data_IF_578519319201
#
_entry.id   IF_578519319201
#
_cell.length_a   1.000
_cell.length_b   1.000
_cell.length_c   1.000
_cell.angle_alpha   90.00
_cell.angle_beta   90.00
_cell.angle_gamma   90.00
#
_symmetry.space_group_name_H-M   'P 1'
#
loop_
_entity.id
_entity.type
_entity.pdbx_description
1 polymer ?
#
# COMPACT_ATOMS: atom_id res chain seq x y z
N UNK A 1 -9.95 -15.86 -12.18
CA UNK A 1 -10.10 -15.21 -11.28
C UNK A 1 -9.56 -13.83 -10.66
N UNK A 2 -10.31 -12.44 -10.30
CA UNK A 2 -8.92 -11.59 -10.07
C UNK A 2 -8.15 -11.57 -9.39
N UNK A 3 -7.33 -13.06 -8.86
CA UNK A 3 -5.98 -13.66 -8.37
C UNK A 3 -5.06 -13.56 -10.03
N UNK A 4 -5.87 -14.90 -10.39
CA UNK A 4 -5.46 -14.64 -12.15
C UNK A 4 -5.10 -13.59 -12.56
N UNK A 5 -5.95 -12.54 -12.54
CA UNK A 5 -6.00 -11.56 -13.60
C UNK A 5 -4.86 -10.68 -12.67
N UNK A 6 -4.50 -10.31 -11.77
CA UNK A 6 -3.81 -9.60 -11.20
C UNK A 6 -2.38 -10.23 -11.14
N UNK A 7 -2.16 -11.42 -11.42
CA UNK A 7 -1.12 -12.25 -11.59
C UNK A 7 -0.42 -12.05 -13.17
N UNK A 8 -1.21 -12.50 -13.96
CA UNK A 8 -1.34 -12.30 -15.27
C UNK A 8 -0.47 -11.24 -16.04
N UNK A 9 -1.33 -10.17 -15.89
CA UNK A 9 -1.31 -9.01 -16.05
C UNK A 9 -0.54 -8.00 -15.18
N UNK A 10 0.18 -7.92 -14.00
CA UNK A 10 0.74 -7.01 -12.94
C UNK A 10 2.29 -7.98 -12.65
N UNK A 11 1.77 -9.15 -12.02
CA UNK A 11 2.75 -9.77 -11.30
C UNK A 11 3.82 -10.30 -12.30
N UNK A 12 3.45 -11.17 -12.68
CA UNK A 12 4.76 -12.01 -13.86
C UNK A 12 5.21 -10.66 -14.56
N UNK A 13 4.17 -10.04 -15.57
CA UNK A 13 5.36 -9.20 -16.56
C UNK A 13 5.99 -8.16 -15.72
N UNK A 14 5.72 -8.04 -14.75
CA UNK A 14 6.75 -6.88 -13.76
C UNK A 14 7.59 -7.52 -12.89
N UNK A 15 7.38 -9.27 -13.01
CA UNK A 15 8.16 -9.86 -12.59
C UNK A 15 8.65 -9.91 -10.79
N UNK A 16 7.38 -9.57 -10.16
CA UNK A 16 7.30 -9.44 -8.91
C UNK A 16 7.33 -10.52 -7.95
N UNK A 17 8.75 -10.65 -8.03
CA UNK A 17 8.53 -12.55 -7.30
C UNK A 17 8.59 -12.61 -5.94
N UNK A 18 8.40 -11.20 -5.30
CA UNK A 18 8.05 -11.27 -3.82
C UNK A 18 6.71 -11.08 -3.25
N UNK A 19 5.89 -11.18 -4.45
CA UNK A 19 4.37 -10.39 -4.23
C UNK A 19 3.29 -11.98 -4.68
N UNK A 20 2.06 -12.05 -3.58
CA UNK A 20 1.51 -13.69 -3.76
C UNK A 20 0.11 -12.99 -3.67
N UNK A 21 -0.82 -13.67 -4.30
CA UNK A 21 -2.50 -13.73 -3.85
C UNK A 21 -2.72 -14.94 -2.80
N UNK A 22 -2.29 -14.84 -1.67
CA UNK A 22 -2.67 -16.13 -0.70
C UNK A 22 -4.30 -17.02 -1.00
N UNK A 23 -5.24 -16.45 -0.97
CA UNK A 23 -6.69 -16.49 -1.54
C UNK A 23 -7.12 -17.36 0.23
N UNK A 24 -7.26 -18.29 0.73
CA UNK A 24 -8.19 -18.23 1.29
C UNK A 24 -6.70 -18.88 2.56
N UNK A 25 -5.37 -18.60 2.09
CA UNK A 25 -4.21 -19.18 3.34
C UNK A 25 -3.96 -18.26 3.90
N UNK A 26 -4.05 -18.48 5.14
CA UNK A 26 -3.69 -17.75 6.37
C UNK A 26 -1.67 -17.43 6.45
N UNK A 27 -1.24 -18.16 5.90
CA UNK A 27 0.29 -18.50 5.42
C UNK A 27 0.96 -17.76 4.79
N UNK A 28 2.23 -16.57 5.33
CA UNK A 28 3.01 -15.79 4.41
C UNK A 28 3.92 -16.77 4.11
N UNK A 29 4.43 -16.94 2.77
CA UNK A 29 5.37 -17.61 2.31
C UNK A 29 6.91 -17.61 2.63
N UNK A 30 7.45 -18.71 3.22
CA UNK A 30 8.96 -18.30 3.41
C UNK A 30 9.34 -17.94 4.65
N UNK A 31 10.31 -17.78 4.93
CA UNK A 31 10.91 -17.06 6.40
C UNK A 31 11.41 -15.72 6.20
N UNK A 32 11.49 -15.12 5.11
CA UNK A 32 12.02 -13.48 5.16
C UNK A 32 10.18 -12.71 5.27
N UNK A 33 9.53 -13.17 6.64
CA UNK A 33 8.38 -12.30 7.14
C UNK A 33 9.28 -11.83 8.38
N UNK A 34 8.42 -10.74 8.96
CA UNK A 34 8.76 -10.68 10.57
C UNK A 34 7.36 -11.20 11.46
N UNK A 35 6.81 -11.07 12.03
CA UNK A 35 5.82 -11.43 13.29
C UNK A 35 5.04 -10.21 12.85
N UNK A 36 3.47 -10.16 12.97
CA UNK A 36 2.31 -9.51 12.79
C UNK A 36 1.83 -9.27 13.86
N UNK A 37 1.88 -8.02 14.43
CA UNK A 37 1.40 -7.70 16.08
C UNK A 37 -0.06 -7.08 16.06
N UNK A 38 -1.30 -7.18 16.50
CA UNK A 38 -2.50 -6.42 16.64
C UNK A 38 -2.28 -5.98 18.65
N UNK A 39 -2.79 -4.65 18.83
CA UNK A 39 -3.09 -4.53 19.93
C UNK A 39 -4.79 -3.96 19.68
N UNK A 40 -5.57 -4.70 20.43
CA UNK A 40 -7.21 -4.39 20.34
C UNK A 40 -6.81 -3.32 21.66
N UNK A 41 -8.04 -2.67 21.72
CA UNK A 41 -8.22 -1.37 22.61
C UNK A 41 -8.92 -1.81 23.97
N UNK A 42 -8.15 -1.12 24.96
CA UNK A 42 -8.22 -2.27 26.31
C UNK A 42 -6.87 -2.93 26.95
N UNK A 43 -6.30 -3.27 25.88
CA UNK A 43 -5.09 -4.47 25.64
C UNK A 43 -4.29 -4.05 26.12
N UNK A 44 -3.17 -4.50 26.90
CA UNK A 44 -1.90 -3.62 27.48
C UNK A 44 -1.04 -4.45 26.70
N UNK A 45 -1.17 -5.40 26.01
CA UNK A 45 -0.06 -6.77 25.41
C UNK A 45 -0.26 -6.92 23.68
N UNK A 46 0.90 -6.83 23.38
CA UNK A 46 0.45 -7.30 21.78
C UNK A 46 0.37 -8.60 21.88
N UNK A 47 -0.85 -8.47 20.19
CA UNK A 47 -1.04 -10.28 20.12
C UNK A 47 -0.26 -10.94 18.73
N UNK A 48 0.30 -12.02 18.80
CA UNK A 48 0.67 -12.30 17.66
C UNK A 48 0.08 -12.97 16.56
N UNK A 49 -0.39 -12.17 15.43
CA UNK A 49 -1.52 -12.03 14.54
C UNK A 49 -0.82 -12.25 13.15
N UNK A 50 0.72 -13.24 13.28
CA UNK A 50 0.89 -13.60 11.60
C UNK A 50 0.42 -14.33 10.57
N UNK A 51 -0.42 -15.20 11.64
CA UNK A 51 -1.61 -16.29 10.76
C UNK A 51 -2.82 -15.77 10.77
N UNK A 52 -3.32 -14.46 9.88
CA UNK A 52 -4.77 -14.00 10.02
C UNK A 52 -5.16 -14.32 8.53
N UNK A 53 -6.79 -14.08 8.35
CA UNK A 53 -7.48 -14.29 7.20
C UNK A 53 -7.23 -13.04 6.63
N UNK A 54 -6.67 -13.47 4.89
CA UNK A 54 -6.25 -12.02 4.34
C UNK A 54 -7.30 -11.37 3.84
N UNK A 55 -8.48 -11.74 3.49
CA UNK A 55 -9.27 -10.88 3.07
C UNK A 55 -9.82 -11.18 1.66
N UNK A 56 -10.25 -10.63 0.93
CA UNK A 56 -10.20 -10.83 -0.78
C UNK A 56 -9.62 -9.66 -1.69
N UNK A 57 -10.04 -9.40 -2.55
CA UNK A 57 -9.29 -8.43 -3.65
C UNK A 57 -9.36 -7.02 -3.08
N UNK A 58 -10.08 -6.30 -1.50
CA UNK A 58 -10.22 -5.33 -0.98
C UNK A 58 -8.56 -5.57 -0.59
N UNK A 59 -7.65 -6.39 0.04
CA UNK A 59 -6.63 -5.97 0.65
C UNK A 59 -5.54 -7.74 1.22
N UNK A 60 -5.81 -8.83 -0.01
CA UNK A 60 -5.12 -10.06 0.81
C UNK A 60 -3.99 -10.04 0.03
N UNK A 61 -3.41 -9.21 -1.03
CA UNK A 61 -2.03 -9.17 -1.32
C UNK A 61 -0.89 -9.60 0.16
N UNK A 62 -0.14 -10.09 -0.43
CA UNK A 62 1.13 -10.28 0.40
C UNK A 62 2.20 -9.41 -1.26
N UNK A 63 3.72 -8.71 -0.64
CA UNK A 63 4.67 -7.62 -1.04
C UNK A 63 5.55 -7.58 -0.46
N UNK A 64 6.43 -6.87 -0.76
CA UNK A 64 7.57 -6.32 -0.61
C UNK A 64 8.16 -4.59 -0.81
N UNK A 65 8.82 -4.16 0.05
CA UNK A 65 9.12 -2.82 -0.51
C UNK A 65 9.52 -2.47 -1.92
N UNK A 66 10.89 -3.50 -2.32
CA UNK A 66 11.10 -3.67 -3.85
C UNK A 66 9.74 -3.66 -4.49
N UNK A 67 9.32 -4.46 -4.75
CA UNK A 67 7.92 -5.36 -5.51
C UNK A 67 7.07 -3.84 -5.73
N UNK A 68 6.29 -3.54 -4.77
CA UNK A 68 6.00 -2.20 -4.14
C UNK A 68 6.36 -1.08 -4.76
N UNK A 69 7.81 -0.40 -4.95
CA UNK A 69 8.29 0.32 -5.63
C UNK A 69 8.30 -0.30 -7.01
N UNK A 70 8.34 -1.06 -7.70
CA UNK A 70 8.40 -1.36 -8.84
C UNK A 70 7.45 -1.29 -9.61
N UNK A 71 6.32 -1.14 -8.77
CA UNK A 71 4.69 -1.45 -9.32
C UNK A 71 4.32 -0.48 -9.47
N UNK A 72 4.65 0.91 -8.65
CA UNK A 72 4.02 2.42 -8.07
C UNK A 72 5.38 3.07 -9.51
N UNK A 73 6.36 2.35 -9.67
CA UNK A 73 7.23 3.46 -10.84
C UNK A 73 6.65 2.83 -11.59
N UNK A 74 5.77 1.67 -11.74
CA UNK A 74 5.46 1.50 -13.64
C UNK A 74 4.40 1.95 -14.30
N UNK A 75 3.69 1.95 -13.01
CA UNK A 75 2.05 2.52 -12.81
C UNK A 75 2.28 4.49 -13.17
N UNK A 76 2.90 4.98 -12.69
CA UNK A 76 3.33 6.09 -12.30
C UNK A 76 3.47 6.90 -13.59
N UNK A 77 4.91 5.89 -13.96
CA UNK A 77 5.09 6.18 -15.04
C UNK A 77 4.23 6.03 -16.61
N UNK A 78 3.64 5.26 -16.71
CA UNK A 78 2.01 4.97 -17.86
C UNK A 78 2.47 3.50 -18.67
N UNK A 79 3.67 2.86 -17.89
CA UNK A 79 3.99 1.25 -18.16
C UNK A 79 2.93 0.73 -18.00
N UNK A 80 2.35 0.43 -16.97
CA UNK A 80 1.21 -0.04 -17.05
C UNK A 80 0.00 0.21 -17.02
N UNK A 81 -0.75 1.46 -17.22
CA UNK A 81 -1.62 1.90 -17.55
C UNK A 81 -1.49 2.96 -18.87
N UNK A 82 -2.27 2.84 -19.87
CA UNK A 82 -2.03 3.72 -21.16
C UNK A 82 -2.34 5.46 -20.45
N UNK A 83 -2.18 6.44 -21.20
CA UNK A 83 -2.25 7.49 -20.91
C UNK A 83 -3.83 7.90 -20.79
N UNK A 84 -4.77 7.49 -21.48
CA UNK A 84 -6.22 7.74 -20.85
C UNK A 84 -6.84 6.58 -19.60
N UNK A 85 -6.54 5.54 -19.75
CA UNK A 85 -6.51 4.91 -18.12
C UNK A 85 -5.77 5.37 -17.02
N UNK A 86 -5.06 5.63 -17.25
CA UNK A 86 -3.86 6.73 -15.63
C UNK A 86 -4.61 7.87 -15.44
N UNK A 87 -4.52 8.63 -16.85
CA UNK A 87 -5.67 9.57 -16.36
C UNK A 87 -7.30 9.38 -15.63
N UNK A 88 -7.68 8.60 -16.08
CA UNK A 88 -8.91 8.08 -15.12
C UNK A 88 -8.55 7.84 -14.18
N UNK A 89 -7.82 6.61 -13.74
CA UNK A 89 -6.93 6.42 -12.20
C UNK A 89 -7.15 8.01 -11.34
N UNK A 90 -6.18 8.81 -12.11
CA UNK A 90 -5.69 9.94 -11.30
C UNK A 90 -7.28 10.98 -11.38
N UNK A 91 -8.69 10.85 -12.05
CA UNK A 91 -9.30 11.75 -11.74
C UNK A 91 -9.92 11.76 -10.16
N UNK A 92 -9.60 12.44 -9.24
CA UNK A 92 -10.31 12.46 -8.05
C UNK A 92 -11.31 13.21 -7.63
N UNK A 93 -12.18 12.66 -6.28
CA UNK A 93 -13.18 13.37 -6.05
C UNK A 93 -12.49 13.57 -4.24
N UNK A 94 -13.41 14.56 -3.96
CA UNK A 94 -12.75 14.80 -2.37
C UNK A 94 -13.48 13.62 -1.51
N UNK A 95 -12.54 13.52 -0.28
CA UNK A 95 -12.92 12.57 0.00
C UNK A 95 -13.64 13.00 1.80
N UNK A 96 -13.28 14.49 1.90
CA UNK A 96 -13.50 14.86 3.04
C UNK A 96 -12.81 14.36 4.51
N UNK A 97 -11.91 13.91 4.45
CA UNK A 97 -10.53 13.18 5.05
C UNK A 97 -9.60 13.93 5.13
N UNK A 98 -8.74 14.41 6.40
CA UNK A 98 -7.46 15.00 6.07
C UNK A 98 -6.59 14.67 5.96
N UNK A 99 -6.44 13.27 6.04
CA UNK A 99 -5.30 12.18 5.47
C UNK A 99 -4.98 12.14 4.36
N UNK A 100 -6.13 11.21 3.81
CA UNK A 100 -6.69 11.10 2.69
C UNK A 100 -7.43 11.97 1.51
N UNK A 101 -6.41 13.39 1.21
CA UNK A 101 -7.23 14.12 0.49
C UNK A 101 -8.38 14.39 -0.73
N UNK A 102 -7.63 13.45 -1.52
CA UNK A 102 -8.69 13.60 -2.64
C UNK A 102 -8.52 11.44 -3.29
N UNK A 103 -9.82 11.08 -3.66
CA UNK A 103 -9.37 9.50 -4.13
C UNK A 103 -9.53 9.49 -5.34
N UNK A 104 -9.07 8.79 -6.28
CA UNK A 104 -9.07 8.16 -7.39
C UNK A 104 -10.06 6.99 -7.28
N UNK A 105 -9.38 6.41 -8.71
CA UNK A 105 -9.44 4.83 -9.27
C UNK A 105 -8.41 3.97 -8.32
N UNK A 106 -8.81 3.69 -7.01
CA UNK A 106 -7.73 2.58 -6.26
C UNK A 106 -6.30 3.42 -6.11
N UNK A 107 -6.56 4.79 -5.91
CA UNK A 107 -5.23 5.25 -5.56
C UNK A 107 -6.11 6.82 -4.94
N UNK A 108 -5.18 7.48 -4.26
CA UNK A 108 -5.21 8.60 -3.65
C UNK A 108 -4.13 9.69 -3.67
N UNK A 109 -4.50 10.65 -3.35
CA UNK A 109 -3.17 12.06 -3.44
C UNK A 109 -3.19 12.38 -2.37
N UNK A 110 -1.52 11.99 -1.37
CA UNK A 110 -1.34 12.84 -0.63
C UNK A 110 -0.34 13.88 -0.66
N UNK A 111 -0.78 15.13 -0.16
CA UNK A 111 -0.37 16.47 -1.05
C UNK A 111 0.45 17.20 0.38
N UNK A 112 1.55 17.43 0.33
CA UNK A 112 2.59 17.99 0.81
C UNK A 112 2.70 19.85 1.25
N UNK A 113 2.83 20.45 2.34
CA UNK A 113 3.09 21.74 2.44
C UNK A 113 3.35 22.47 1.42
N UNK A 114 4.81 21.61 0.81
CA UNK A 114 5.93 21.94 -0.10
C UNK A 114 5.18 22.19 -1.57
N UNK A 115 3.78 21.49 -1.70
CA UNK A 115 3.32 20.98 -2.62
C UNK A 115 3.59 20.29 -3.39
N UNK A 116 4.13 19.05 -3.68
CA UNK A 116 3.97 18.20 -3.82
C UNK A 116 3.22 17.08 -3.45
N UNK A 117 2.93 16.26 -4.71
CA UNK A 117 1.83 15.15 -4.54
C UNK A 117 2.33 14.22 -4.90
N UNK A 118 2.06 13.05 -3.75
CA UNK A 118 2.48 11.96 -3.50
C UNK A 118 1.01 11.11 -3.96
N UNK A 119 1.19 9.94 -5.06
CA UNK A 119 0.08 9.40 -5.51
C UNK A 119 0.00 7.57 -5.20
N UNK A 120 -0.61 7.09 -4.18
CA UNK A 120 0.07 6.15 -3.75
C UNK A 120 -1.57 5.70 -2.96
N UNK A 121 -1.25 4.26 -2.03
CA UNK A 121 -2.29 3.74 -1.25
C UNK A 121 -1.33 3.29 0.14
N UNK A 122 -2.36 3.68 0.96
CA UNK A 122 -2.44 2.96 2.81
C UNK A 122 -2.87 1.87 2.34
N UNK A 123 -2.26 0.90 3.36
CA UNK A 123 -2.98 -0.54 4.01
C UNK A 123 -3.08 -0.71 4.77
N UNK A 124 -3.77 -1.34 5.97
CA UNK A 124 -4.12 -1.57 7.18
C UNK A 124 -4.72 -3.06 7.12
N UNK A 125 -4.06 -4.25 7.57
CA UNK A 125 -4.29 -5.58 7.91
C UNK A 125 -4.05 -5.88 9.13
N UNK A 126 -4.50 -7.10 9.76
CA UNK A 126 -4.06 -7.23 11.18
C UNK A 126 -2.82 -7.84 11.61
N UNK A 127 -1.86 -7.11 11.78
CA UNK A 127 -0.28 -7.48 12.10
C UNK A 127 0.64 -6.54 10.88
N UNK A 128 -0.15 -5.64 10.45
CA UNK A 128 0.28 -4.98 9.25
C UNK A 128 -0.08 -3.52 8.79
N UNK A 129 0.33 -2.74 8.85
CA UNK A 129 0.58 -1.33 8.30
C UNK A 129 1.36 -0.96 7.60
N UNK A 130 0.99 -0.38 5.97
CA UNK A 130 1.20 -0.29 4.77
C UNK A 130 1.28 0.92 3.92
N UNK A 131 2.74 1.87 3.64
CA UNK A 131 1.96 2.75 2.48
C UNK A 131 2.95 2.68 1.69
N UNK A 132 2.71 2.72 0.46
CA UNK A 132 3.26 2.19 -1.03
C UNK A 132 3.00 3.56 -2.07
N UNK A 133 3.44 4.16 -3.28
CA UNK A 133 3.55 5.25 -3.74
C UNK A 133 4.91 5.94 -4.50
N UNK A 134 4.44 6.99 -4.66
CA UNK A 134 5.57 7.95 -5.52
C UNK A 134 4.92 8.71 -6.08
N UNK A 135 5.72 9.71 -6.72
CA UNK A 135 5.59 11.14 -7.39
C UNK A 135 5.10 10.73 -9.24
N UNK A 136 4.38 11.71 -9.79
CA UNK A 136 4.04 11.64 -11.08
C UNK A 136 5.45 11.27 -12.23
N UNK A 137 5.23 10.38 -13.03
CA UNK A 137 5.89 9.84 -13.78
C UNK A 137 7.24 8.74 -13.27
N UNK A 138 6.96 8.52 -11.71
CA UNK A 138 7.59 7.14 -11.48
C UNK A 138 8.57 6.94 -11.27
N UNK A 139 9.43 8.08 -11.01
CA UNK A 139 10.82 8.07 -10.97
C UNK A 139 11.62 8.19 -9.35
N UNK A 140 10.61 8.86 -8.30
CA UNK A 140 10.88 8.58 -6.61
C UNK A 140 9.47 8.28 -6.28
N UNK A 141 9.87 6.81 -5.61
CA UNK A 141 8.68 6.06 -4.82
C UNK A 141 9.35 5.93 -3.58
N UNK A 142 8.68 5.46 -2.66
CA UNK A 142 8.62 5.06 -1.63
C UNK A 142 7.41 3.89 -1.19
N UNK A 143 8.07 2.62 -0.61
CA UNK A 143 6.93 1.52 0.49
C UNK A 143 7.54 1.44 1.82
N UNK A 144 6.94 1.53 2.58
CA UNK A 144 6.81 1.41 4.12
C UNK A 144 6.16 0.54 4.45
N UNK A 145 6.63 -0.89 5.33
CA UNK A 145 5.98 -1.23 6.26
C UNK A 145 5.67 -1.57 7.72
N UNK A 146 4.96 -1.39 8.57
CA UNK A 146 5.08 -1.70 10.17
C UNK A 146 4.02 -3.10 10.45
N UNK A 147 5.26 -3.56 11.23
CA UNK A 147 4.54 -5.34 11.55
C UNK A 147 3.61 -5.08 13.11
N UNK A 148 3.22 -3.94 12.90
CA UNK A 148 2.00 -3.54 14.19
C UNK A 148 1.12 -3.11 13.44
N UNK A 149 0.04 -2.56 13.90
CA UNK A 149 -1.40 -2.75 14.10
C UNK A 149 -1.92 -2.35 15.50
N UNK A 150 -2.63 -0.83 15.66
CA UNK A 150 -3.04 -0.42 17.04
C UNK A 150 -4.55 0.09 16.55
N UNK A 151 -5.83 -0.92 17.19
CA UNK A 151 -6.86 -0.67 16.83
C UNK A 151 -7.22 0.68 17.38
N UNK A 152 -6.94 1.19 17.98
CA UNK A 152 -7.50 2.42 18.51
C UNK A 152 -7.01 3.95 17.59
N UNK A 153 -8.40 4.69 17.41
CA UNK A 153 -7.92 5.62 16.44
C UNK A 153 -6.39 6.50 16.66
N UNK A 154 -5.50 6.23 16.18
CA UNK A 154 -4.71 7.56 15.59
C UNK A 154 -4.95 8.44 14.97
N UNK A 155 -5.34 9.46 15.21
CA UNK A 155 -5.58 11.20 14.52
C UNK A 155 -3.78 11.25 13.83
N UNK A 156 -3.12 10.63 13.90
CA UNK A 156 -1.68 10.88 13.51
C UNK A 156 -1.56 9.38 12.38
N UNK A 157 -1.43 9.76 10.98
CA UNK A 157 -1.07 8.75 9.96
C UNK A 157 0.56 8.54 10.61
N UNK A 158 1.19 7.15 10.75
CA UNK A 158 2.42 6.82 10.84
C UNK A 158 3.23 7.27 10.13
N UNK A 159 3.13 7.28 8.75
CA UNK A 159 4.00 7.89 7.68
C UNK A 159 4.30 8.96 7.69
N UNK A 160 3.37 9.89 7.83
CA UNK A 160 3.32 11.39 7.32
C UNK A 160 4.65 12.14 7.77
N UNK A 161 5.49 11.88 8.06
CA UNK A 161 6.63 12.39 8.80
C UNK A 161 7.26 11.71 7.72
N UNK A 162 7.73 10.93 7.65
CA UNK A 162 8.48 9.91 6.60
C UNK A 162 8.32 10.53 5.55
N UNK A 163 7.31 10.48 4.71
CA UNK A 163 6.53 11.44 3.67
C UNK A 163 7.08 12.37 3.39
N UNK A 164 6.97 13.47 4.29
CA UNK A 164 7.90 15.02 4.56
C UNK A 164 9.18 14.65 4.30
N UNK A 165 9.64 13.64 5.03
CA UNK A 165 11.53 14.13 5.04
C UNK A 165 12.33 13.11 3.85
N UNK A 166 11.40 12.31 2.87
CA UNK A 166 11.71 12.02 1.88
C UNK A 166 11.39 12.70 0.31
N UNK A 167 10.19 13.44 0.76
CA UNK A 167 9.53 14.33 -0.85
C UNK A 167 9.71 15.75 -0.78
N UNK A 168 10.31 15.92 0.45
CA UNK A 168 10.17 17.61 0.64
C UNK A 168 11.72 18.26 0.46
N UNK A 169 12.42 17.30 -0.17
CA UNK A 169 13.59 17.89 -0.84
C UNK A 169 13.63 18.58 -2.13
#
# INVERSE_FOLDING_TARGET
SYAEEVENRIVEPLELSNTFLPGNSTVIPGTKHARGYERYDGESELKDVTYSYPGSSDGDMISTADDLNKFFSYLLSGKLLKEQQLKQMLTTVPTGIAEIGRYGLGIYETKLPNGVSIWGHAGASPGFSTFAGGTLGGKHTLAINLNGHKTSYSPSDPFKNILLAEFSK
#
